data_IF_114218380115
#
_entry.id   IF_114218380115
#
_cell.length_a   1.000
_cell.length_b   1.000
_cell.length_c   1.000
_cell.angle_alpha   90.00
_cell.angle_beta   90.00
_cell.angle_gamma   90.00
#
_symmetry.space_group_name_H-M   'P 1'
#
loop_
_entity.id
_entity.type
_entity.pdbx_description
1 polymer ?
#
# COMPACT_ATOMS: atom_id res chain seq x y z
N UNK A 1 -26.74 -18.43 -22.29
CA UNK A 1 -25.09 -18.36 -21.78
C UNK A 1 -25.00 -17.30 -21.02
N UNK A 2 -24.97 -17.89 -19.43
CA UNK A 2 -24.04 -17.05 -18.27
C UNK A 2 -22.87 -16.11 -18.70
N UNK A 3 -22.84 -14.88 -18.14
CA UNK A 3 -21.55 -14.51 -18.21
C UNK A 3 -20.80 -14.91 -17.20
N UNK A 4 -19.31 -14.79 -17.31
CA UNK A 4 -18.29 -15.54 -16.29
C UNK A 4 -18.14 -14.56 -14.58
N UNK A 5 -18.77 -13.63 -14.95
CA UNK A 5 -18.78 -12.25 -13.70
C UNK A 5 -19.95 -11.76 -13.25
N UNK A 6 -20.49 -11.77 -12.07
CA UNK A 6 -19.67 -12.71 -10.85
C UNK A 6 -19.41 -13.67 -10.88
N UNK A 7 -18.72 -14.78 -10.31
CA UNK A 7 -18.66 -16.26 -10.55
C UNK A 7 -19.56 -16.51 -8.88
N UNK A 8 -19.68 -15.86 -7.85
CA UNK A 8 -20.48 -15.71 -6.84
C UNK A 8 -22.04 -15.30 -6.53
N UNK A 9 -22.38 -14.81 -8.01
CA UNK A 9 -24.05 -15.03 -7.71
C UNK A 9 -24.47 -15.41 -9.56
N UNK A 10 -25.35 -16.21 -9.60
CA UNK A 10 -25.86 -16.65 -10.58
C UNK A 10 -27.15 -15.54 -11.17
N UNK A 11 -28.07 -15.00 -10.24
CA UNK A 11 -29.17 -14.23 -10.16
C UNK A 11 -28.08 -13.33 -10.89
N UNK A 12 -27.27 -12.50 -10.78
CA UNK A 12 -26.41 -11.12 -10.84
C UNK A 12 -25.42 -11.55 -12.19
N UNK A 13 -25.44 -12.72 -12.47
CA UNK A 13 -24.34 -13.13 -13.93
C UNK A 13 -25.52 -12.88 -15.07
N UNK A 14 -26.78 -13.27 -14.94
CA UNK A 14 -27.77 -13.25 -15.48
C UNK A 14 -28.08 -12.12 -15.79
N UNK A 15 -27.88 -11.03 -15.63
CA UNK A 15 -28.52 -9.97 -15.46
C UNK A 15 -27.73 -9.21 -17.07
N UNK A 16 -28.26 -8.63 -17.71
CA UNK A 16 -27.75 -8.44 -19.41
C UNK A 16 -27.45 -6.95 -19.21
N UNK A 17 -27.71 -6.35 -18.09
CA UNK A 17 -27.57 -4.75 -18.25
C UNK A 17 -25.98 -4.66 -17.42
N UNK A 18 -25.34 -3.30 -17.63
CA UNK A 18 -24.32 -2.78 -16.47
C UNK A 18 -24.26 -2.29 -15.00
N UNK A 19 -25.57 -3.11 -14.60
CA UNK A 19 -25.86 -2.74 -13.34
C UNK A 19 -25.16 -4.51 -12.54
N UNK A 20 -25.27 -5.27 -13.73
CA UNK A 20 -24.29 -6.81 -13.10
C UNK A 20 -22.82 -6.13 -12.71
N UNK A 21 -22.14 -5.22 -13.79
CA UNK A 21 -20.59 -5.07 -13.36
C UNK A 21 -21.03 -4.02 -12.13
N UNK A 22 -21.64 -3.41 -11.24
CA UNK A 22 -21.77 -2.33 -10.67
C UNK A 22 -22.29 -3.00 -9.35
N UNK A 23 -22.80 -4.21 -9.26
CA UNK A 23 -23.59 -4.93 -8.44
C UNK A 23 -22.14 -6.20 -7.95
N UNK A 24 -22.07 -6.98 -8.97
CA UNK A 24 -20.59 -7.69 -8.68
C UNK A 24 -19.42 -7.23 -8.28
N UNK A 25 -18.91 -5.71 -8.12
CA UNK A 25 -18.13 -5.42 -7.26
C UNK A 25 -18.68 -4.88 -5.99
N UNK A 26 -19.67 -4.54 -5.79
CA UNK A 26 -20.32 -3.54 -4.41
C UNK A 26 -20.44 -4.76 -3.59
N UNK A 27 -20.62 -6.35 -4.08
CA UNK A 27 -21.31 -7.17 -3.14
C UNK A 27 -19.92 -8.68 -3.15
N UNK A 28 -18.77 -7.81 -3.48
CA UNK A 28 -17.84 -9.03 -3.78
C UNK A 28 -17.43 -9.62 -2.27
N UNK A 29 -17.30 -8.84 -1.05
CA UNK A 29 -17.14 -8.80 0.15
C UNK A 29 -18.23 -9.30 1.21
N UNK A 30 -19.30 -9.10 0.45
CA UNK A 30 -20.52 -9.49 1.54
C UNK A 30 -20.79 -11.02 1.06
N UNK A 31 -19.96 -12.13 1.59
CA UNK A 31 -19.70 -13.63 1.20
C UNK A 31 -20.91 -14.13 1.43
N UNK A 32 -21.48 -13.78 2.76
CA UNK A 32 -22.86 -14.37 3.06
C UNK A 32 -23.89 -14.34 2.44
N UNK A 33 -23.93 -13.52 1.08
CA UNK A 33 -25.22 -13.19 0.25
C UNK A 33 -24.30 -14.24 -0.91
N UNK A 34 -23.66 -14.91 -1.03
CA UNK A 34 -23.62 -15.96 -2.01
C UNK A 34 -23.58 -17.05 -2.29
N UNK A 35 -23.59 -17.30 -3.83
CA UNK A 35 -24.05 -18.75 -3.57
C UNK A 35 -23.82 -19.60 -3.14
N UNK A 36 -24.00 -20.76 -2.34
CA UNK A 36 -23.89 -22.06 -1.83
C UNK A 36 -22.81 -21.73 -0.55
N UNK A 37 -22.93 -20.28 -0.13
CA UNK A 37 -21.95 -20.23 1.34
C UNK A 37 -22.05 -21.52 2.16
N UNK A 38 -21.43 -21.75 2.63
CA UNK A 38 -21.47 -22.62 4.03
C UNK A 38 -21.06 -22.06 4.91
N UNK A 39 -21.27 -21.92 6.28
CA UNK A 39 -20.44 -21.03 7.75
C UNK A 39 -19.12 -21.54 7.90
N UNK A 40 -19.10 -23.20 7.22
CA UNK A 40 -17.37 -23.24 7.64
C UNK A 40 -16.43 -22.66 6.34
N UNK A 41 -17.29 -22.41 4.76
CA UNK A 41 -16.74 -21.75 4.26
C UNK A 41 -16.61 -20.38 4.20
N UNK A 42 -17.74 -19.45 4.83
CA UNK A 42 -17.52 -18.31 4.99
C UNK A 42 -16.16 -17.96 5.91
N UNK A 43 -16.30 -18.73 6.98
CA UNK A 43 -14.84 -18.68 7.90
C UNK A 43 -13.70 -18.86 7.73
N UNK A 44 -13.51 -19.39 6.69
CA UNK A 44 -11.99 -20.29 6.07
C UNK A 44 -11.77 -18.73 4.88
N UNK A 45 -12.66 -18.39 4.52
CA UNK A 45 -12.76 -17.30 3.29
C UNK A 45 -12.33 -15.68 4.17
N UNK A 46 -13.01 -15.70 5.31
CA UNK A 46 -12.51 -14.75 6.02
C UNK A 46 -11.13 -14.52 6.54
N UNK A 47 -10.54 -15.82 6.98
CA UNK A 47 -9.83 -16.06 7.61
C UNK A 47 -8.35 -15.51 6.69
N UNK A 48 -8.25 -16.60 5.54
CA UNK A 48 -7.56 -16.35 4.45
C UNK A 48 -7.15 -14.40 4.00
N UNK A 49 -8.77 -13.83 4.03
CA UNK A 49 -8.88 -12.79 3.61
C UNK A 49 -7.75 -11.71 4.71
N UNK A 50 -8.00 -11.95 5.75
CA UNK A 50 -7.04 -10.90 6.86
C UNK A 50 -6.02 -11.68 6.51
N UNK A 51 -5.07 -12.39 6.36
CA UNK A 51 -4.05 -12.73 6.10
C UNK A 51 -3.61 -12.05 4.66
N UNK A 52 -4.42 -11.84 3.93
CA UNK A 52 -3.77 -10.79 2.48
C UNK A 52 -4.26 -9.52 3.11
N UNK A 53 -5.24 -8.85 3.85
CA UNK A 53 -4.95 -7.68 4.47
C UNK A 53 -3.75 -7.17 5.60
N UNK A 54 -3.55 -8.27 6.10
CA UNK A 54 -2.04 -7.91 7.09
C UNK A 54 -0.73 -7.76 5.59
N UNK A 55 -0.83 -8.84 4.62
CA UNK A 55 0.19 -8.65 4.06
C UNK A 55 -0.14 -7.64 3.20
N UNK A 56 -1.04 -6.87 2.91
CA UNK A 56 -1.12 -5.29 1.79
C UNK A 56 -0.45 -4.45 2.90
N UNK A 57 -1.16 -4.19 4.45
CA UNK A 57 -0.44 -3.24 5.33
C UNK A 57 1.14 -3.64 5.52
N UNK A 58 1.61 -4.99 5.84
CA UNK A 58 3.24 -4.77 5.53
C UNK A 58 4.18 -4.40 4.64
N UNK A 59 3.44 -4.62 3.35
CA UNK A 59 3.90 -4.13 1.76
C UNK A 59 3.83 -2.62 1.86
N UNK A 60 2.91 -1.96 2.30
CA UNK A 60 2.65 -0.65 2.53
C UNK A 60 3.64 0.08 3.27
N UNK A 61 4.13 -0.84 4.84
CA UNK A 61 4.62 -0.04 5.23
C UNK A 61 6.05 -0.33 4.94
N UNK A 62 6.43 -1.61 4.47
CA UNK A 62 7.65 -1.86 4.15
C UNK A 62 7.87 -0.29 2.53
N UNK A 63 6.86 -0.17 1.77
CA UNK A 63 7.01 0.49 0.81
C UNK A 63 7.42 2.39 1.28
N UNK A 64 6.70 2.72 2.38
CA UNK A 64 6.98 3.81 3.37
C UNK A 64 8.72 4.02 2.96
N UNK A 65 9.54 3.15 3.81
CA UNK A 65 10.54 2.55 4.38
C UNK A 65 11.87 3.10 3.55
N UNK A 66 11.31 2.05 2.38
CA UNK A 66 12.07 1.99 0.81
C UNK A 66 12.22 3.51 0.27
N UNK A 67 10.66 3.96 0.06
CA UNK A 67 11.08 5.22 -0.39
C UNK A 67 11.63 6.00 0.00
N UNK A 68 11.75 6.34 1.52
CA UNK A 68 12.36 7.23 2.31
C UNK A 68 13.96 6.78 2.36
N UNK A 69 14.36 5.30 2.37
CA UNK A 69 15.82 5.26 2.71
C UNK A 69 16.10 5.20 1.52
N UNK A 70 15.48 5.17 0.35
CA UNK A 70 16.21 5.48 -1.45
C UNK A 70 16.20 6.48 -1.72
N UNK A 71 15.09 7.51 -1.62
CA UNK A 71 15.07 8.87 -2.02
C UNK A 71 15.01 10.16 -1.23
N UNK A 72 14.49 9.80 0.21
CA UNK A 72 14.55 10.34 1.15
C UNK A 72 15.74 11.27 1.39
N UNK A 73 15.64 11.92 2.57
CA UNK A 73 16.81 12.57 2.89
C UNK A 73 16.68 12.65 4.90
N UNK A 74 16.03 11.55 5.28
CA UNK A 74 15.83 10.83 6.57
C UNK A 74 17.71 10.75 7.31
N UNK A 75 18.55 10.62 6.72
CA UNK A 75 20.03 11.14 7.66
C UNK A 75 20.53 12.60 7.63
N UNK A 76 19.85 13.33 6.89
CA UNK A 76 19.90 15.27 6.85
C UNK A 76 18.96 15.34 8.08
N UNK A 77 17.53 14.92 7.84
CA UNK A 77 16.82 14.94 8.78
C UNK A 77 17.39 14.43 10.02
N UNK A 78 18.10 13.59 10.53
CA UNK A 78 18.21 13.04 12.00
C UNK A 78 19.28 14.41 12.15
N UNK A 79 19.89 14.74 11.65
CA UNK A 79 21.35 15.81 12.20
C UNK A 79 20.20 17.23 12.02
N UNK A 80 19.02 17.91 11.76
CA UNK A 80 18.19 18.88 12.18
C UNK A 80 17.04 18.46 11.74
N UNK A 81 16.33 17.68 12.69
CA UNK A 81 14.79 17.42 12.53
C UNK A 81 13.84 18.74 12.67
N UNK A 82 14.46 19.94 13.04
CA UNK A 82 13.57 21.27 13.40
C UNK A 82 13.48 21.93 11.69
N UNK A 83 14.55 22.03 11.29
CA UNK A 83 14.79 22.91 9.86
C UNK A 83 14.71 22.04 8.87
N UNK A 84 15.23 20.56 8.64
CA UNK A 84 14.96 19.99 7.07
C UNK A 84 13.73 19.82 7.47
N UNK A 85 12.93 19.60 6.36
CA UNK A 85 11.98 19.20 6.05
C UNK A 85 11.62 17.88 5.14
N UNK A 86 11.05 16.83 5.70
CA UNK A 86 11.44 15.42 5.48
C UNK A 86 10.72 15.15 4.01
N UNK A 87 11.60 14.48 3.44
CA UNK A 87 10.85 14.50 1.88
C UNK A 87 10.60 12.66 2.36
N UNK A 88 9.18 12.62 1.34
CA UNK A 88 8.61 11.31 1.57
C UNK A 88 8.84 10.37 -0.25
N UNK A 89 9.06 10.69 -1.07
CA UNK A 89 9.61 10.48 -2.51
C UNK A 89 10.23 11.23 -3.40
N UNK A 90 10.47 10.91 -4.76
CA UNK A 90 10.87 11.61 -5.64
C UNK A 90 9.53 12.01 -6.50
N UNK A 91 9.80 12.56 -7.40
CA UNK A 91 8.38 12.98 -8.49
C UNK A 91 8.65 12.77 -9.52
N UNK A 92 8.30 11.44 -10.75
CA UNK A 92 8.51 11.28 -11.78
C UNK A 92 7.15 11.66 -12.60
N UNK A 93 7.12 12.57 -13.54
CA UNK A 93 6.34 13.34 -14.23
C UNK A 93 6.64 13.60 -14.73
N UNK A 94 6.40 13.15 -16.47
CA UNK A 94 6.73 13.40 -17.97
C UNK A 94 5.98 14.96 -18.34
N UNK A 95 4.97 15.30 -17.72
CA UNK A 95 4.17 16.51 -17.81
C UNK A 95 4.43 17.91 -17.34
N UNK A 96 5.15 17.30 -16.59
CA UNK A 96 6.44 18.54 -15.64
C UNK A 96 6.91 19.33 -16.71
N UNK A 97 6.06 21.12 -17.00
CA UNK A 97 7.07 21.65 -17.54
C UNK A 97 8.58 22.45 -16.71
N UNK A 98 9.45 22.89 -17.02
CA UNK A 98 10.67 23.34 -16.29
C UNK A 98 10.06 24.05 -15.35
N UNK A 99 8.82 25.28 -14.95
CA UNK A 99 8.61 25.74 -13.97
C UNK A 99 8.30 24.88 -12.62
N UNK A 100 7.40 24.05 -13.29
CA UNK A 100 6.97 22.68 -12.18
C UNK A 100 8.20 21.85 -11.57
N UNK A 101 9.29 21.30 -12.17
CA UNK A 101 10.43 20.88 -12.03
C UNK A 101 10.63 21.99 -11.50
N UNK A 102 11.26 23.08 -11.72
CA UNK A 102 12.01 24.01 -10.02
C UNK A 102 11.21 23.94 -9.07
N UNK A 103 10.02 23.94 -9.13
CA UNK A 103 9.09 24.46 -8.13
C UNK A 103 9.11 23.32 -7.17
N UNK A 104 9.22 21.95 -7.66
CA UNK A 104 9.17 20.75 -6.61
C UNK A 104 10.70 20.47 -6.38
N UNK A 105 11.41 20.91 -6.72
CA UNK A 105 12.79 20.67 -6.46
C UNK A 105 12.94 21.45 -4.76
N UNK A 106 12.73 20.59 -3.81
CA UNK A 106 12.84 21.31 -2.58
C UNK A 106 13.07 20.48 -1.16
N UNK A 107 13.89 20.99 -0.39
CA UNK A 107 14.45 20.41 0.40
C UNK A 107 16.03 20.18 0.57
N UNK A 108 16.61 21.00 -0.21
CA UNK A 108 18.14 20.15 -0.77
C UNK A 108 18.22 19.16 -1.56
N UNK A 109 17.32 18.14 -1.85
CA UNK A 109 17.23 17.50 -3.37
C UNK A 109 17.57 17.96 -4.23
N UNK A 110 18.16 17.07 -5.32
CA UNK A 110 18.48 17.66 -6.81
C UNK A 110 17.27 17.21 -7.68
N UNK A 111 16.25 17.51 -7.53
CA UNK A 111 15.50 16.91 -8.63
C UNK A 111 13.79 17.09 -7.79
N UNK A 112 12.65 16.83 -8.11
CA UNK A 112 11.72 17.33 -7.62
C UNK A 112 10.94 16.03 -6.57
N UNK A 113 10.43 16.55 -5.34
CA UNK A 113 10.20 15.74 -4.37
C UNK A 113 8.68 15.82 -3.56
N UNK A 114 8.51 15.57 -3.42
CA UNK A 114 6.92 15.69 -2.22
C UNK A 114 7.66 15.53 -0.67
N UNK A 115 7.17 16.66 -0.15
CA UNK A 115 7.42 16.94 1.02
C UNK A 115 6.58 15.75 2.19
N UNK A 116 7.30 15.08 3.05
CA UNK A 116 6.38 14.02 3.82
C UNK A 116 5.29 15.04 5.21
N UNK A 117 4.41 14.69 5.38
CA UNK A 117 3.22 15.22 6.06
C UNK A 117 3.11 13.92 7.33
N UNK A 118 3.06 12.60 6.90
CA UNK A 118 3.10 11.27 7.90
C UNK A 118 3.05 11.27 8.85
N UNK A 119 4.54 11.45 9.28
CA UNK A 119 5.31 11.96 10.88
C UNK A 119 5.90 10.83 10.72
N UNK A 120 6.12 10.19 10.18
CA UNK A 120 7.01 8.72 9.84
C UNK A 120 8.45 9.17 10.15
N UNK A 121 9.08 10.28 9.71
CA UNK A 121 10.53 10.52 9.95
C UNK A 121 10.41 10.75 11.58
N UNK A 122 9.52 11.59 12.69
CA UNK A 122 9.25 11.50 13.67
C UNK A 122 9.34 9.95 14.16
N UNK A 123 8.42 9.85 13.96
CA UNK A 123 8.25 8.10 14.95
C UNK A 123 9.77 7.34 14.23
N UNK A 124 9.79 6.91 13.36
CA UNK A 124 11.11 6.24 13.11
C UNK A 124 12.82 6.78 13.87
N UNK A 125 12.64 7.98 14.40
CA UNK A 125 13.65 8.45 14.64
C UNK A 125 13.19 7.94 16.27
N UNK A 126 12.05 8.56 16.54
CA UNK A 126 12.12 8.17 18.35
C UNK A 126 12.29 6.78 18.83
N UNK A 127 11.94 6.00 18.05
CA UNK A 127 12.01 4.26 18.16
C UNK A 127 13.48 3.82 17.57
N UNK A 128 14.53 4.86 17.39
CA UNK A 128 15.70 4.60 17.72
C UNK A 128 16.57 4.24 15.84
N UNK A 129 15.69 4.62 14.39
CA UNK A 129 15.95 4.68 13.40
C UNK A 129 17.07 5.60 13.30
N UNK A 130 18.28 5.93 12.47
CA UNK A 130 19.13 6.99 12.42
C UNK A 130 19.70 6.83 10.58
N UNK A 131 19.91 5.83 10.22
CA UNK A 131 20.80 5.65 8.73
C UNK A 131 19.71 4.79 7.92
N UNK A 132 19.71 5.39 6.74
CA UNK A 132 19.08 4.91 6.06
C UNK A 132 19.02 3.37 5.55
N UNK A 133 20.07 2.61 5.91
CA UNK A 133 20.40 1.94 6.29
C UNK A 133 19.77 0.59 7.13
N UNK A 134 19.32 1.19 7.85
CA UNK A 134 18.21 0.82 9.20
C UNK A 134 16.68 0.75 8.51
N UNK A 135 16.40 1.45 7.76
CA UNK A 135 15.05 1.72 7.57
C UNK A 135 15.00 0.76 5.80
N UNK A 136 16.03 0.33 5.14
CA UNK A 136 16.17 -0.23 4.32
C UNK A 136 15.90 -1.75 4.57
N UNK A 137 17.08 -2.00 5.54
CA UNK A 137 16.57 -3.53 6.59
C UNK A 137 15.18 -3.69 6.93
N UNK A 138 14.80 -2.31 7.68
CA UNK A 138 13.43 -2.43 8.05
C UNK A 138 12.41 -3.05 6.73
N UNK A 139 12.83 -2.16 5.70
CA UNK A 139 11.98 -2.39 4.86
C UNK A 139 11.89 -3.99 3.96
N UNK A 140 12.84 -4.83 3.78
CA UNK A 140 13.08 -5.80 3.33
C UNK A 140 12.42 -6.85 4.50
N UNK A 141 12.58 -6.81 5.44
CA UNK A 141 11.89 -7.61 6.79
C UNK A 141 10.21 -7.56 6.67
N UNK A 142 9.82 -6.07 6.58
CA UNK A 142 8.21 -6.26 6.27
C UNK A 142 8.45 -7.04 4.65
N UNK A 143 9.13 -6.32 3.91
CA UNK A 143 8.52 -7.47 2.45
C UNK A 143 8.59 -8.92 2.83
N UNK A 144 9.39 -9.64 3.03
CA UNK A 144 9.58 -10.62 3.70
C UNK A 144 8.51 -11.57 5.14
N UNK A 145 7.92 -10.64 5.75
CA UNK A 145 6.68 -10.80 6.79
C UNK A 145 5.40 -10.63 5.38
N UNK A 146 5.17 -9.50 4.86
CA UNK A 146 4.15 -9.23 3.85
C UNK A 146 4.15 -11.13 2.64
N UNK A 147 5.05 -11.59 2.44
CA UNK A 147 5.38 -12.62 1.75
C UNK A 147 4.66 -13.87 3.07
N UNK A 148 5.65 -14.04 3.42
CA UNK A 148 4.81 -15.09 4.78
C UNK A 148 3.09 -14.87 4.91
N UNK A 149 2.52 -13.84 5.33
CA UNK A 149 1.34 -13.13 5.11
C UNK A 149 0.31 -14.31 4.04
N UNK A 150 0.73 -14.12 3.27
CA UNK A 150 0.24 -14.48 1.82
C UNK A 150 0.52 -16.16 1.61
N UNK A 151 1.73 -16.20 1.98
CA UNK A 151 1.49 -17.74 2.07
C UNK A 151 0.54 -18.69 3.13
N UNK A 152 0.71 -18.63 4.26
CA UNK A 152 0.18 -18.56 5.53
C UNK A 152 -1.40 -18.44 5.03
N UNK A 153 -1.81 -17.19 4.47
CA UNK A 153 -3.45 -17.10 4.02
C UNK A 153 -3.61 -18.20 2.47
N UNK A 154 -2.51 -18.93 2.13
CA UNK A 154 -2.66 -19.93 1.50
C UNK A 154 -2.91 -21.24 1.38
N UNK A 155 -2.51 -21.86 2.36
CA UNK A 155 -1.58 -23.12 3.33
C UNK A 155 -2.87 -23.34 3.84
#
# INVERSE_FOLDING_TARGET
MALRFPRFSQGLAQDPTTRRIWFGIATAHDFESHDDITEERLYQNIFASHFGQLAIIFLWTSGNLFHVAWQGNFEAWVQDPLHVRPIAHAIWDPHFGQPAVEAFTRGGALGPVNIAYSGVYQWWYTIGLRTNGDLYTGALFLSFLSAISLIAGWL
#
